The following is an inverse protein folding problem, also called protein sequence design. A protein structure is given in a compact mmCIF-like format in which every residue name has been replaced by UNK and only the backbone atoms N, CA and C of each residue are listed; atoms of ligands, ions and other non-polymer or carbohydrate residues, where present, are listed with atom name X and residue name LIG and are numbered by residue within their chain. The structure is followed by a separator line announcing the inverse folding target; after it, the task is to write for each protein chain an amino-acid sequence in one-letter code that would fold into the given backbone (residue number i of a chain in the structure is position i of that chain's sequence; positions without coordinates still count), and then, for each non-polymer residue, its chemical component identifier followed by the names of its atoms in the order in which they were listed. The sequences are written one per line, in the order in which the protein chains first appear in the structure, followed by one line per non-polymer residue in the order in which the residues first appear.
data_IF_788691472390
#
_entry.id   IF_788691472390
#
_cell.length_a   1.000
_cell.length_b   1.000
_cell.length_c   1.000
_cell.angle_alpha   90.00
_cell.angle_beta   90.00
_cell.angle_gamma   90.00
#
_symmetry.space_group_name_H-M   'P 1'
#
loop_
_entity.id
_entity.type
_entity.pdbx_description
1 polymer ?
#
# COMPACT_ATOMS: atom_id res chain seq x y z
N UNK A 1 36.86 15.68 10.61
CA UNK A 1 35.64 16.65 10.76
C UNK A 1 34.53 17.03 10.32
N UNK A 2 33.37 16.58 10.59
CA UNK A 2 32.61 16.02 9.97
C UNK A 2 31.72 17.39 9.54
N UNK A 3 31.25 17.38 8.22
CA UNK A 3 29.75 17.80 8.00
C UNK A 3 29.61 19.26 7.21
N UNK A 4 29.59 19.17 6.14
CA UNK A 4 28.34 20.37 5.33
C UNK A 4 28.20 20.14 3.96
N UNK A 5 27.43 19.76 2.84
CA UNK A 5 26.46 20.67 2.14
C UNK A 5 25.99 19.89 1.05
N UNK A 6 25.01 18.60 1.55
CA UNK A 6 24.31 18.12 0.13
C UNK A 6 23.37 18.65 -0.05
N UNK A 7 23.24 20.18 -0.21
CA UNK A 7 21.83 21.03 -0.66
C UNK A 7 22.09 21.34 -1.90
N UNK A 8 23.53 21.04 -2.80
CA UNK A 8 23.50 21.80 -4.39
C UNK A 8 22.98 21.23 -5.01
N UNK A 9 22.15 19.78 -4.52
CA UNK A 9 21.85 18.94 -5.87
C UNK A 9 20.31 18.63 -6.10
N UNK A 10 19.39 19.25 -5.07
CA UNK A 10 18.12 19.07 -5.20
C UNK A 10 17.81 20.86 -6.02
N UNK A 11 18.37 21.44 -5.61
CA UNK A 11 18.38 22.79 -6.40
C UNK A 11 18.45 23.03 -8.08
N UNK A 12 19.70 22.39 -7.94
CA UNK A 12 20.02 21.98 -9.12
C UNK A 12 19.00 20.87 -10.65
N UNK A 13 18.03 20.49 -9.60
CA UNK A 13 17.11 19.43 -10.43
C UNK A 13 16.14 20.54 -10.76
N UNK A 14 15.76 20.80 -9.79
CA UNK A 14 14.87 22.24 -10.39
C UNK A 14 15.08 23.38 -11.22
N UNK A 15 16.16 24.08 -11.30
CA UNK A 15 16.70 24.81 -12.17
C UNK A 15 16.97 24.28 -13.68
N UNK A 16 17.71 22.73 -13.74
CA UNK A 16 17.51 22.35 -14.72
C UNK A 16 16.14 21.98 -15.58
N UNK A 17 15.03 21.61 -14.76
CA UNK A 17 13.47 21.50 -15.21
C UNK A 17 13.06 23.11 -15.49
N UNK A 18 13.55 24.14 -15.02
CA UNK A 18 13.48 25.31 -15.31
C UNK A 18 14.18 26.00 -16.35
N UNK A 19 15.48 25.61 -16.81
CA UNK A 19 16.24 26.11 -17.71
C UNK A 19 15.67 25.43 -18.97
N UNK A 20 15.01 23.74 -18.96
CA UNK A 20 15.03 23.44 -19.96
C UNK A 20 13.25 23.65 -20.63
N UNK A 21 12.15 24.26 -19.73
CA UNK A 21 11.36 25.08 -20.29
C UNK A 21 11.49 26.06 -20.63
N UNK A 22 12.65 26.89 -20.27
CA UNK A 22 12.82 28.18 -20.69
C UNK A 22 13.36 27.73 -21.79
N UNK A 23 13.97 27.41 -22.45
CA UNK A 23 14.42 27.15 -23.80
C UNK A 23 13.57 26.56 -25.16
N UNK A 24 12.60 25.76 -25.02
CA UNK A 24 11.38 25.75 -26.13
C UNK A 24 10.17 26.02 -26.07
N UNK A 25 9.58 26.94 -25.12
CA UNK A 25 8.27 27.58 -25.95
C UNK A 25 8.59 29.24 -26.19
N UNK A 26 8.65 29.65 -27.77
CA UNK A 26 8.84 30.81 -27.94
C UNK A 26 7.46 31.41 -28.40
N UNK A 27 6.30 30.29 -27.94
CA UNK A 27 4.56 30.50 -28.34
C UNK A 27 4.07 30.72 -26.43
N UNK A 28 4.77 30.43 -25.51
CA UNK A 28 3.93 30.66 -24.25
C UNK A 28 3.93 31.82 -23.32
N UNK A 29 4.60 32.98 -23.98
CA UNK A 29 4.80 34.22 -23.24
C UNK A 29 4.33 35.82 -22.49
N UNK A 30 2.92 35.31 -22.46
CA UNK A 30 1.79 36.24 -21.63
C UNK A 30 1.66 35.00 -19.94
N UNK A 31 0.77 34.20 -20.33
CA UNK A 31 0.38 33.61 -18.90
C UNK A 31 1.56 33.16 -17.83
N UNK A 32 2.53 33.15 -18.22
CA UNK A 32 3.58 32.00 -17.83
C UNK A 32 4.58 33.62 -17.06
N UNK A 33 4.13 34.78 -17.60
CA UNK A 33 5.28 35.53 -16.77
C UNK A 33 4.65 35.99 -15.31
N UNK A 34 3.10 36.07 -15.53
CA UNK A 34 2.32 36.86 -14.50
C UNK A 34 2.31 35.55 -13.12
N UNK A 35 2.55 33.77 -13.88
CA UNK A 35 2.65 32.75 -12.97
C UNK A 35 4.10 32.82 -12.25
N UNK A 36 5.25 33.65 -12.71
CA UNK A 36 6.49 33.28 -12.06
C UNK A 36 6.42 34.40 -11.30
N UNK A 37 6.32 35.20 -11.44
CA UNK A 37 5.81 37.04 -10.89
C UNK A 37 5.39 36.08 -9.40
N UNK A 38 4.09 35.85 -9.39
CA UNK A 38 3.44 34.88 -8.26
C UNK A 38 4.49 33.83 -7.65
N UNK A 39 5.05 33.08 -8.42
CA UNK A 39 5.96 32.17 -7.81
C UNK A 39 7.07 32.75 -7.06
N UNK A 40 7.65 33.97 -7.75
CA UNK A 40 8.51 34.91 -6.91
C UNK A 40 8.34 35.78 -5.71
N UNK A 41 7.09 36.10 -5.90
CA UNK A 41 6.27 36.59 -4.34
C UNK A 41 5.99 35.19 -3.52
N UNK A 42 5.39 34.49 -3.45
CA UNK A 42 5.48 33.13 -2.40
C UNK A 42 6.89 33.18 -2.76
N UNK A 43 8.02 32.75 -3.36
CA UNK A 43 9.22 32.83 -3.03
C UNK A 43 10.50 33.52 -2.03
N UNK A 44 9.46 35.03 -2.21
CA UNK A 44 10.20 35.98 -1.16
C UNK A 44 10.05 35.85 0.20
N UNK A 45 9.09 35.42 0.37
CA UNK A 45 8.51 34.50 2.34
C UNK A 45 9.11 33.22 2.29
N UNK A 46 9.99 32.84 1.59
CA UNK A 46 10.62 31.29 1.51
C UNK A 46 11.86 31.43 1.76
N UNK A 47 12.67 32.69 0.83
CA UNK A 47 13.66 32.99 0.87
C UNK A 47 14.33 33.69 2.53
N UNK A 48 13.39 34.32 3.22
CA UNK A 48 13.74 34.78 4.46
C UNK A 48 13.41 33.88 5.74
N UNK A 49 12.31 32.50 5.82
CA UNK A 49 12.38 31.90 6.18
C UNK A 49 13.94 30.63 6.48
N UNK A 50 14.73 30.64 5.57
CA UNK A 50 16.27 29.97 5.49
C UNK A 50 17.12 30.81 6.46
N UNK A 51 16.51 31.87 6.95
CA UNK A 51 17.58 32.16 8.08
C UNK A 51 17.25 31.70 9.22
N UNK A 52 16.24 30.99 9.50
CA UNK A 52 15.79 29.95 11.03
C UNK A 52 14.92 28.75 10.48
N UNK A 53 15.26 27.34 10.93
CA UNK A 53 15.70 26.85 10.27
C UNK A 53 13.92 25.91 11.02
N UNK A 54 13.42 25.09 10.05
CA UNK A 54 12.99 24.14 10.76
C UNK A 54 12.70 23.21 9.50
N UNK A 55 12.92 21.87 9.28
CA UNK A 55 13.47 21.23 7.80
C UNK A 55 12.23 20.67 7.33
N UNK A 56 10.94 20.81 8.33
CA UNK A 56 9.36 20.51 7.99
C UNK A 56 8.67 21.16 7.22
N UNK A 57 8.84 22.78 7.30
CA UNK A 57 8.51 23.80 6.48
C UNK A 57 8.74 23.81 5.16
N UNK A 58 10.17 23.78 4.93
CA UNK A 58 10.60 23.37 3.48
C UNK A 58 10.63 22.77 2.66
N UNK A 59 10.50 21.28 3.50
CA UNK A 59 10.30 20.08 2.70
C UNK A 59 8.34 20.41 2.22
N UNK A 60 7.51 20.34 3.37
CA UNK A 60 6.45 20.88 3.20
C UNK A 60 6.48 21.81 1.75
N UNK A 61 6.45 23.03 1.74
CA UNK A 61 6.72 24.13 0.89
C UNK A 61 7.46 23.30 -0.75
N UNK A 62 8.10 22.39 -0.93
CA UNK A 62 8.50 21.76 -1.86
C UNK A 62 7.84 21.10 -2.45
N UNK A 63 7.40 20.04 -1.99
CA UNK A 63 5.72 19.50 -1.30
C UNK A 63 4.43 19.75 -2.01
N UNK A 64 3.88 21.47 -1.63
CA UNK A 64 3.05 21.56 -2.09
C UNK A 64 3.07 22.40 -4.27
N UNK A 65 4.17 22.92 -3.74
CA UNK A 65 4.66 23.36 -5.12
C UNK A 65 5.25 22.16 -5.62
N UNK A 66 5.44 20.92 -5.77
CA UNK A 66 5.53 20.06 -6.61
C UNK A 66 3.62 19.12 -6.90
N UNK A 67 2.95 19.28 -5.52
CA UNK A 67 1.41 18.83 -5.64
C UNK A 67 0.83 19.88 -6.68
N UNK A 68 1.33 21.22 -6.60
CA UNK A 68 0.59 22.26 -7.58
C UNK A 68 1.04 22.20 -9.21
N UNK A 69 2.24 21.96 -9.17
CA UNK A 69 2.74 21.29 -10.40
C UNK A 69 2.37 20.54 -10.82
N UNK A 70 2.12 19.66 -10.39
CA UNK A 70 1.22 18.15 -10.76
C UNK A 70 -0.15 18.25 -11.04
N UNK A 71 -1.15 19.25 -10.36
CA UNK A 71 -2.08 19.68 -10.44
C UNK A 71 -2.03 20.70 -11.86
N UNK A 72 -1.50 21.31 -11.85
CA UNK A 72 -1.41 22.56 -13.15
C UNK A 72 -0.84 21.59 -14.65
N UNK A 73 -0.38 20.15 -14.07
CA UNK A 73 0.20 19.43 -15.59
C UNK A 73 -0.63 18.64 -15.41
N UNK A 74 -1.41 18.07 -14.59
CA UNK A 74 -2.50 16.95 -14.60
C UNK A 74 -3.68 17.05 -15.28
N UNK A 75 -4.30 18.99 -14.97
CA UNK A 75 -5.36 19.32 -15.38
C UNK A 75 -4.99 19.61 -17.08
N UNK A 76 -3.84 19.96 -17.45
CA UNK A 76 -3.04 20.75 -18.66
C UNK A 76 -3.10 19.16 -19.15
N UNK A 77 -2.98 18.11 -18.71
CA UNK A 77 -2.89 16.56 -19.57
C UNK A 77 -4.74 16.34 -19.41
N UNK A 78 -5.30 16.09 -18.37
CA UNK A 78 -6.73 15.47 -18.74
C UNK A 78 -7.42 15.64 -19.23
N UNK A 79 -7.55 17.14 -19.92
CA UNK A 79 -8.56 16.70 -21.27
C UNK A 79 -8.03 16.70 -22.58
N UNK A 80 -6.55 16.27 -22.92
CA UNK A 80 -5.56 15.36 -23.93
C UNK A 80 -5.96 14.20 -23.06
N UNK A 81 -5.90 13.89 -21.92
CA UNK A 81 -5.69 12.35 -21.76
C UNK A 81 -6.85 11.49 -21.67
N UNK A 82 -8.30 11.95 -21.21
CA UNK A 82 -9.52 11.25 -21.62
C UNK A 82 -9.70 11.18 -23.29
N UNK A 83 -9.28 12.32 -23.91
CA UNK A 83 -8.90 12.02 -25.28
C UNK A 83 -8.53 11.25 -26.01
N UNK A 84 -6.86 10.82 -25.44
CA UNK A 84 -6.22 9.58 -25.94
C UNK A 84 -6.37 8.54 -24.79
N UNK A 85 -7.11 8.77 -24.10
CA UNK A 85 -7.44 7.15 -23.69
C UNK A 85 -8.33 6.24 -23.71
N UNK A 86 -9.55 7.04 -24.34
CA UNK A 86 -10.70 6.49 -25.18
C UNK A 86 -10.11 5.73 -26.49
N UNK A 87 -8.84 6.22 -26.96
CA UNK A 87 -8.32 5.93 -28.20
C UNK A 87 -7.23 4.58 -28.21
N UNK A 88 -7.16 4.33 -26.55
CA UNK A 88 -6.34 3.07 -26.27
C UNK A 88 -6.67 2.00 -26.32
N UNK A 89 -6.14 1.73 -27.37
CA UNK A 89 -6.39 0.14 -28.13
C UNK A 89 -5.47 -0.57 -27.21
N UNK A 90 -5.43 -1.11 -26.18
CA UNK A 90 -4.93 -2.13 -25.48
C UNK A 90 -4.75 -3.46 -26.53
N UNK A 91 -3.07 -3.61 -26.73
CA UNK A 91 -2.63 -3.85 -27.72
C UNK A 91 -1.83 -3.76 -29.30
N UNK A 92 -1.74 -2.39 -29.20
CA UNK A 92 -0.92 -1.63 -30.36
C UNK A 92 -0.26 -0.68 -30.83
N UNK A 93 -0.24 0.52 -29.41
CA UNK A 93 1.06 1.41 -29.75
C UNK A 93 1.29 2.15 -28.10
N UNK A 94 2.35 1.20 -27.84
CA UNK A 94 3.73 1.69 -26.81
C UNK A 94 3.69 3.59 -27.76
N UNK A 95 3.83 4.27 -26.37
CA UNK A 95 4.40 5.29 -26.66
C UNK A 95 5.63 5.55 -27.09
N UNK A 96 6.15 4.79 -28.25
CA UNK A 96 7.46 5.47 -28.89
C UNK A 96 8.29 6.79 -28.34
N UNK A 97 8.66 6.98 -26.94
CA UNK A 97 9.12 8.39 -26.60
C UNK A 97 10.32 8.34 -27.39
N UNK A 98 10.29 9.40 -28.30
CA UNK A 98 11.24 9.83 -29.08
C UNK A 98 12.17 10.58 -27.90
N UNK A 99 12.96 10.31 -27.66
CA UNK A 99 14.03 10.64 -26.71
C UNK A 99 14.42 12.40 -27.47
N UNK A 100 14.24 13.52 -25.75
CA UNK A 100 14.53 14.62 -26.22
C UNK A 100 13.35 15.24 -26.58
N UNK A 101 12.36 14.57 -27.14
CA UNK A 101 11.27 15.28 -27.57
C UNK A 101 10.78 16.24 -26.13
N UNK A 102 9.64 17.88 -26.98
CA UNK A 102 9.09 18.18 -26.16
C UNK A 102 7.79 17.32 -24.61
N UNK A 103 7.32 16.59 -25.41
CA UNK A 103 6.69 14.92 -24.91
C UNK A 103 7.33 14.48 -23.39
N UNK A 104 8.68 13.78 -24.14
CA UNK A 104 9.72 13.20 -23.23
C UNK A 104 10.32 13.81 -21.92
N UNK A 105 10.34 15.27 -22.29
CA UNK A 105 10.97 16.07 -21.42
C UNK A 105 9.48 16.11 -19.97
N UNK A 106 8.64 16.55 -20.26
CA UNK A 106 7.03 16.90 -19.91
C UNK A 106 6.71 15.45 -19.19
N UNK A 107 6.59 14.15 -19.85
CA UNK A 107 6.98 13.15 -19.18
C UNK A 107 7.77 12.93 -17.97
N UNK A 108 9.18 12.65 -17.98
CA UNK A 108 10.30 12.76 -17.15
C UNK A 108 9.85 13.69 -16.01
N UNK A 109 9.69 15.00 -16.22
CA UNK A 109 9.49 15.64 -15.06
C UNK A 109 8.26 15.22 -14.30
N UNK A 110 7.37 15.08 -14.68
CA UNK A 110 6.04 14.71 -14.17
C UNK A 110 6.25 13.05 -13.71
N UNK A 111 6.95 11.97 -13.91
CA UNK A 111 7.29 11.00 -13.21
C UNK A 111 8.42 11.12 -12.34
N UNK A 112 9.40 12.11 -12.02
CA UNK A 112 10.50 12.28 -10.57
C UNK A 112 9.52 13.21 -9.70
N UNK A 113 8.47 14.11 -10.35
CA UNK A 113 8.03 14.78 -9.11
C UNK A 113 6.79 13.68 -8.46
N UNK A 114 5.73 13.05 -9.31
CA UNK A 114 5.16 11.85 -8.74
C UNK A 114 6.52 10.77 -7.95
N UNK A 115 7.88 10.51 -8.38
CA UNK A 115 8.17 9.36 -7.33
C UNK A 115 8.79 10.51 -6.15
N UNK A 116 9.15 11.70 -6.32
CA UNK A 116 10.12 12.12 -5.05
C UNK A 116 8.11 12.25 -4.32
N UNK A 117 7.21 12.89 -4.41
CA UNK A 117 6.05 12.82 -3.71
C UNK A 117 5.15 11.84 -3.01
N UNK A 118 5.36 10.88 -4.10
CA UNK A 118 5.24 8.98 -3.55
C UNK A 118 6.19 8.56 -2.54
N UNK A 119 7.47 8.28 -2.52
CA UNK A 119 8.54 8.08 -1.39
C UNK A 119 8.75 9.30 -0.47
N UNK A 120 8.65 10.74 -0.51
CA UNK A 120 8.19 11.45 0.65
C UNK A 120 6.88 10.64 1.28
N UNK A 121 5.86 10.36 1.17
CA UNK A 121 4.81 10.18 1.72
C UNK A 121 4.47 8.80 2.03
N UNK A 122 5.07 7.41 1.48
CA UNK A 122 5.64 6.44 2.35
C UNK A 122 6.41 6.31 3.21
N UNK A 123 7.54 7.90 3.37
CA UNK A 123 8.26 7.63 4.59
C UNK A 123 7.74 8.54 5.80
N UNK A 124 6.76 9.35 5.51
CA UNK A 124 5.64 10.09 6.55
C UNK A 124 5.50 9.76 7.47
N UNK A 125 5.83 10.25 9.12
CA UNK A 125 5.44 9.81 10.39
C UNK A 125 3.42 9.44 9.93
N UNK A 126 3.01 8.54 10.46
CA UNK A 126 1.82 8.06 10.29
C UNK A 126 0.63 9.25 10.72
N UNK A 127 0.61 10.40 11.60
CA UNK A 127 -0.29 11.71 11.30
C UNK A 127 -0.10 12.53 9.87
N UNK A 128 1.47 12.77 9.69
CA UNK A 128 1.46 12.84 8.24
C UNK A 128 1.37 12.60 7.20
N UNK A 129 1.46 11.07 7.49
CA UNK A 129 0.93 10.31 6.10
C UNK A 129 -0.62 10.09 6.12
N UNK A 130 -1.24 10.50 7.07
CA UNK A 130 -2.99 10.59 6.65
C UNK A 130 -3.08 12.48 5.67
N UNK A 131 -2.49 13.09 6.72
CA UNK A 131 -2.67 14.57 5.75
C UNK A 131 -2.20 14.39 3.76
N UNK A 132 -0.85 12.97 3.92
CA UNK A 132 -0.57 13.10 2.39
C UNK A 132 -1.58 12.39 1.40
N UNK A 133 -1.86 11.55 2.30
CA UNK A 133 -3.01 10.97 1.81
C UNK A 133 -4.22 11.64 0.95
N UNK A 134 -4.67 12.08 1.89
CA UNK A 134 -6.07 13.28 1.67
C UNK A 134 -5.43 14.57 0.52
N UNK A 135 -4.52 15.32 0.61
CA UNK A 135 -3.51 15.77 -0.20
C UNK A 135 -3.72 15.38 -1.86
N UNK A 136 -3.05 14.40 -1.70
CA UNK A 136 -2.85 13.50 -3.00
C UNK A 136 -4.81 12.78 -3.88
N UNK A 137 -5.74 12.91 -2.83
CA UNK A 137 -6.98 12.43 -2.97
C UNK A 137 -7.64 13.54 -3.58
N UNK A 138 -7.74 15.10 -3.02
CA UNK A 138 -8.29 16.27 -3.31
C UNK A 138 -7.42 16.63 -4.69
N UNK A 139 -6.23 16.14 -5.13
CA UNK A 139 -5.75 16.70 -6.17
C UNK A 139 -6.28 15.56 -7.15
N UNK A 140 -6.91 14.57 -6.97
CA UNK A 140 -7.35 13.37 -8.01
C UNK A 140 -6.07 12.93 -8.67
N UNK A 141 -5.01 12.68 -8.34
CA UNK A 141 -3.93 12.19 -9.12
C UNK A 141 -3.67 11.21 -9.56
N UNK A 142 -4.43 10.21 -9.18
CA UNK A 142 -4.21 8.52 -9.22
C UNK A 142 -4.32 7.77 -10.79
N UNK A 143 -5.59 9.01 -11.10
CA UNK A 143 -6.18 8.31 -12.26
C UNK A 143 -5.00 8.74 -13.51
N UNK A 144 -4.74 10.21 -13.40
CA UNK A 144 -4.03 11.01 -14.28
C UNK A 144 -2.47 9.51 -14.41
N UNK A 145 -2.15 9.41 -12.87
CA UNK A 145 -0.84 9.05 -12.70
C UNK A 145 -0.49 7.35 -13.33
N UNK A 146 -1.43 7.07 -12.87
CA UNK A 146 -2.19 5.77 -13.59
C UNK A 146 -2.06 5.33 -14.60
N UNK A 147 -2.79 6.41 -15.79
CA UNK A 147 -3.07 6.55 -17.03
C UNK A 147 -2.11 6.50 -17.61
N UNK A 148 -0.82 7.90 -17.47
CA UNK A 148 0.73 8.14 -17.64
C UNK A 148 1.26 7.00 -17.89
N UNK A 149 1.66 6.19 -16.88
CA UNK A 149 2.35 5.26 -16.24
C UNK A 149 2.00 3.90 -17.34
N UNK A 150 1.11 3.67 -17.57
CA UNK A 150 0.77 2.48 -18.41
C UNK A 150 0.98 2.46 -19.68
N UNK A 151 0.50 3.89 -20.24
CA UNK A 151 1.37 4.03 -21.39
C UNK A 151 2.64 4.10 -21.76
N UNK A 152 3.58 4.17 -20.63
CA UNK A 152 4.95 4.29 -20.84
C UNK A 152 5.81 3.30 -20.16
N UNK A 153 5.11 2.55 -19.94
CA UNK A 153 5.72 1.06 -19.55
C UNK A 153 6.33 -0.15 -20.93
N UNK A 154 7.53 0.05 -20.73
CA UNK A 154 8.01 -0.90 -21.95
C UNK A 154 7.26 -1.52 -22.42
N UNK A 155 7.45 -1.57 -23.75
CA UNK A 155 6.75 -2.13 -24.54
C UNK A 155 6.58 -3.93 -24.39
N UNK A 156 7.62 -4.76 -23.97
CA UNK A 156 7.79 -5.77 -23.37
C UNK A 156 7.05 -6.70 -22.64
N UNK A 157 7.04 -5.19 -21.47
CA UNK A 157 6.24 -5.54 -20.16
C UNK A 157 4.96 -5.54 -20.56
N UNK A 158 3.90 -4.85 -21.65
CA UNK A 158 2.99 -4.58 -22.11
C UNK A 158 2.44 -6.42 -22.94
N UNK A 159 3.40 -6.26 -23.76
CA UNK A 159 3.47 -7.65 -24.37
C UNK A 159 3.39 -8.80 -23.44
N UNK A 160 4.22 -8.67 -22.49
CA UNK A 160 4.40 -9.92 -21.63
C UNK A 160 3.17 -10.42 -21.06
N UNK A 161 2.27 -9.12 -20.32
CA UNK A 161 1.05 -9.11 -19.72
C UNK A 161 0.24 -9.39 -20.35
N UNK A 162 0.06 -9.29 -21.80
CA UNK A 162 -1.05 -9.58 -22.86
C UNK A 162 -0.92 -11.28 -23.48
N UNK A 163 -0.01 -11.55 -23.77
CA UNK A 163 0.76 -12.70 -24.06
C UNK A 163 1.50 -13.73 -22.97
N UNK A 164 0.89 -15.33 -22.95
CA UNK A 164 1.35 -16.03 -21.83
C UNK A 164 2.77 -16.48 -22.19
N UNK A 165 2.82 -16.70 -23.77
CA UNK A 165 4.42 -17.20 -24.46
C UNK A 165 5.06 -16.21 -23.96
N UNK A 166 4.85 -15.14 -23.90
CA UNK A 166 6.06 -13.74 -23.90
C UNK A 166 7.39 -13.27 -23.03
N UNK A 167 8.02 -12.58 -23.37
CA UNK A 167 9.72 -12.42 -23.35
C UNK A 167 10.06 -12.31 -21.66
N UNK A 168 10.91 -12.28 -21.31
CA UNK A 168 11.87 -12.44 -20.14
C UNK A 168 11.37 -10.93 -19.38
N UNK A 169 10.08 -10.96 -18.47
CA UNK A 169 9.70 -9.61 -17.24
C UNK A 169 11.12 -9.95 -16.54
N UNK A 170 12.04 -10.54 -16.12
CA UNK A 170 12.90 -10.41 -15.32
C UNK A 170 14.15 -9.26 -15.71
N UNK A 171 13.96 -8.61 -16.79
CA UNK A 171 14.91 -7.70 -17.32
C UNK A 171 14.26 -6.36 -16.58
N UNK A 172 13.06 -5.89 -16.40
CA UNK A 172 12.41 -4.72 -16.10
C UNK A 172 11.82 -4.65 -14.61
N UNK A 173 11.77 -6.40 -13.77
CA UNK A 173 11.79 -6.21 -12.62
C UNK A 173 12.10 -5.09 -11.51
N UNK A 174 13.89 -5.15 -11.63
CA UNK A 174 14.50 -3.86 -10.69
C UNK A 174 13.58 -2.65 -11.04
N UNK A 175 13.14 -2.15 -12.17
CA UNK A 175 12.80 -0.95 -12.13
C UNK A 175 10.91 -1.14 -11.46
N UNK A 176 10.45 -1.95 -10.79
CA UNK A 176 9.18 -1.85 -10.54
C UNK A 176 9.69 -1.77 -8.74
N UNK A 177 10.48 -2.41 -8.88
CA UNK A 177 11.36 -2.26 -6.51
C UNK A 177 11.69 -1.44 -6.26
N UNK A 178 12.86 -0.54 -7.06
CA UNK A 178 13.67 0.94 -6.55
C UNK A 178 13.25 1.80 -8.03
N UNK A 179 13.74 3.03 -7.46
CA UNK A 179 14.20 4.20 -8.08
C UNK A 179 15.46 3.72 -9.11
N UNK A 180 14.73 3.46 -10.38
CA UNK A 180 16.27 3.68 -11.38
C UNK A 180 17.15 4.74 -10.89
N UNK A 181 18.45 4.29 -11.17
CA UNK A 181 19.64 5.19 -10.82
C UNK A 181 19.94 6.51 -12.04
N UNK A 182 19.32 7.47 -11.12
CA UNK A 182 19.26 8.78 -11.59
C UNK A 182 20.47 9.41 -11.46
N UNK A 183 21.20 9.94 -12.55
CA UNK A 183 22.15 10.86 -12.78
C UNK A 183 22.26 12.08 -13.56
N UNK A 184 22.53 13.40 -12.41
CA UNK A 184 22.71 14.55 -12.95
C UNK A 184 23.45 15.12 -14.20
N UNK A 185 24.12 14.26 -14.47
CA UNK A 185 25.45 14.86 -15.51
C UNK A 185 24.95 13.96 -16.56
N UNK A 186 24.21 12.77 -16.45
CA UNK A 186 24.20 11.61 -17.66
C UNK A 186 22.60 12.48 -17.79
N UNK A 187 22.62 12.19 -19.22
CA UNK A 187 21.04 12.57 -20.04
C UNK A 187 19.80 11.40 -19.93
N UNK A 188 19.09 11.74 -19.32
CA UNK A 188 17.90 10.70 -18.97
C UNK A 188 17.54 10.37 -20.42
N UNK A 189 16.96 8.86 -20.71
CA UNK A 189 16.99 8.58 -22.10
C UNK A 189 15.30 8.10 -21.88
N UNK A 190 14.42 6.88 -23.10
CA UNK A 190 13.58 6.61 -23.09
C UNK A 190 13.26 5.73 -22.49
N UNK A 191 14.81 5.07 -21.92
CA UNK A 191 14.30 3.59 -21.23
C UNK A 191 14.57 3.79 -19.67
N UNK A 192 15.51 4.98 -18.93
CA UNK A 192 14.75 6.23 -17.79
C UNK A 192 13.44 6.47 -17.40
N UNK A 193 12.87 6.94 -18.76
CA UNK A 193 11.32 6.94 -18.52
C UNK A 193 10.65 6.03 -18.06
N UNK A 194 10.48 5.22 -18.99
CA UNK A 194 9.89 3.93 -18.93
C UNK A 194 10.19 3.32 -17.71
N UNK A 195 11.50 3.13 -17.03
CA UNK A 195 11.83 2.42 -15.95
C UNK A 195 11.34 3.18 -14.65
N UNK A 196 11.33 4.60 -15.15
CA UNK A 196 10.64 5.57 -13.73
C UNK A 196 9.43 5.37 -13.90
N UNK A 197 8.24 5.01 -14.78
CA UNK A 197 7.00 4.87 -15.55
C UNK A 197 6.48 2.98 -14.33
N UNK A 198 7.16 2.36 -14.44
CA UNK A 198 7.15 0.88 -13.86
C UNK A 198 7.30 1.05 -12.56
N UNK A 199 8.18 1.97 -11.57
CA UNK A 199 8.58 2.68 -10.35
C UNK A 199 7.26 3.23 -10.29
N UNK A 200 6.94 4.20 -10.73
CA UNK A 200 5.91 5.01 -9.91
C UNK A 200 4.49 4.60 -10.03
N UNK A 201 4.13 3.54 -11.16
CA UNK A 201 2.87 2.51 -11.08
C UNK A 201 3.07 1.88 -9.90
N UNK A 202 4.22 1.47 -9.32
CA UNK A 202 3.88 0.12 -8.63
C UNK A 202 3.74 1.18 -7.11
N UNK A 203 4.25 1.87 -6.74
CA UNK A 203 4.52 3.49 -5.88
C UNK A 203 2.90 4.07 -5.55
N UNK A 204 2.35 4.28 -7.02
CA UNK A 204 0.58 4.69 -7.01
C UNK A 204 -0.05 3.39 -6.09
N UNK A 205 0.16 2.39 -6.86
CA UNK A 205 -0.71 1.07 -6.55
C UNK A 205 -0.65 0.81 -5.12
N UNK A 206 0.32 0.71 -4.86
CA UNK A 206 0.94 0.59 -3.07
C UNK A 206 1.52 1.10 -2.07
N UNK A 207 1.23 2.71 -2.42
CA UNK A 207 1.89 4.09 -1.45
C UNK A 207 -0.42 4.31 -0.93
N UNK A 208 0.89 5.71 -0.75
CA UNK A 208 -0.39 6.49 -0.43
C UNK A 208 -2.06 7.01 -1.36
N UNK A 209 -1.44 6.73 -2.54
CA UNK A 209 -2.47 6.48 -3.84
C UNK A 209 -3.16 5.57 -4.01
N UNK A 210 -2.70 3.81 -3.24
CA UNK A 210 -3.35 3.05 -3.48
C UNK A 210 -5.05 3.09 -3.28
N UNK A 211 -5.97 3.39 -2.53
CA UNK A 211 -7.05 3.75 -2.58
C UNK A 211 -8.00 4.26 -3.77
N UNK A 212 -7.32 5.29 -4.30
CA UNK A 212 -7.78 5.91 -5.55
C UNK A 212 -7.13 5.07 -6.79
N UNK A 213 -6.15 4.79 -6.70
CA UNK A 213 -5.45 3.70 -8.18
C UNK A 213 -6.38 2.28 -7.84
N UNK A 214 -7.09 2.00 -6.57
CA UNK A 214 -7.87 1.23 -6.77
C UNK A 214 -9.42 1.52 -7.84
N UNK A 215 -9.85 2.39 -6.91
CA UNK A 215 -10.72 3.05 -7.31
C UNK A 215 -11.13 3.52 -8.97
N UNK A 216 -9.77 3.79 -9.32
CA UNK A 216 -9.45 3.91 -10.97
C UNK A 216 -9.85 2.84 -11.69
N UNK A 217 -8.93 1.39 -11.50
CA UNK A 217 -9.23 0.04 -12.11
C UNK A 217 -10.18 -0.43 -11.60
N UNK A 218 -11.14 -0.16 -11.06
CA UNK A 218 -12.35 -0.44 -10.51
C UNK A 218 -13.37 0.19 -11.47
N UNK A 219 -13.27 1.17 -12.21
CA UNK A 219 -14.13 2.38 -12.93
C UNK A 219 -13.62 1.88 -14.42
N UNK A 220 -12.84 0.93 -14.75
CA UNK A 220 -12.04 0.45 -15.92
C UNK A 220 -13.34 -0.32 -16.66
N UNK A 221 -13.68 -0.35 -17.88
CA UNK A 221 -14.63 -1.74 -18.21
C UNK A 221 -14.00 -3.05 -18.06
N UNK A 222 -15.06 -3.87 -18.28
CA UNK A 222 -14.30 -5.24 -18.43
C UNK A 222 -13.17 -5.54 -18.93
N UNK A 223 -12.76 -5.29 -19.94
CA UNK A 223 -11.65 -5.35 -20.79
C UNK A 223 -10.53 -4.99 -19.87
N UNK A 224 -10.60 -3.75 -20.05
CA UNK A 224 -9.35 -3.05 -19.70
C UNK A 224 -9.21 -3.23 -18.30
N UNK A 225 -10.09 -3.99 -17.40
CA UNK A 225 -9.69 -3.92 -16.09
C UNK A 225 -9.22 -5.00 -15.94
N UNK A 226 -9.58 -5.98 -17.12
CA UNK A 226 -8.81 -7.64 -16.83
C UNK A 226 -7.37 -7.81 -17.62
N UNK A 227 -7.34 -6.58 -18.65
CA UNK A 227 -5.84 -6.47 -19.02
C UNK A 227 -4.88 -6.04 -17.83
N UNK A 228 -5.71 -4.75 -16.95
CA UNK A 228 -4.29 -4.27 -16.09
C UNK A 228 -4.43 -5.24 -14.57
N UNK A 229 -5.63 -6.48 -14.83
CA UNK A 229 -5.08 -7.23 -13.63
C UNK A 229 -4.10 -8.14 -13.71
N UNK A 230 -4.13 -8.57 -14.40
CA UNK A 230 -2.63 -9.73 -15.70
C UNK A 230 -1.64 -8.69 -15.44
N UNK A 231 -1.57 -7.77 -16.07
CA UNK A 231 -0.02 -6.46 -15.80
C UNK A 231 -0.20 -6.50 -14.62
N UNK A 232 -0.51 -6.09 -13.71
CA UNK A 232 -0.59 -6.33 -11.94
C UNK A 232 0.04 -7.26 -11.39
N UNK A 233 -0.51 -8.42 -12.00
CA UNK A 233 -0.20 -9.54 -11.81
C UNK A 233 1.28 -10.16 -11.94
N UNK A 234 1.38 -9.69 -12.93
CA UNK A 234 2.97 -10.54 -13.50
C UNK A 234 4.02 -9.28 -13.02
N UNK A 235 4.14 -8.08 -13.01
CA UNK A 235 4.92 -7.15 -12.65
C UNK A 235 4.85 -6.32 -11.43
N UNK A 236 3.81 -5.65 -11.20
CA UNK A 236 3.43 -5.34 -10.18
C UNK A 236 3.53 -5.99 -8.48
N UNK A 237 2.33 -7.03 -8.46
CA UNK A 237 2.26 -7.21 -6.95
C UNK A 237 3.61 -8.55 -6.82
N UNK A 238 4.19 -8.68 -7.89
CA UNK A 238 5.61 -9.95 -7.42
C UNK A 238 6.34 -8.28 -6.21
N UNK A 239 6.63 -7.28 -6.44
CA UNK A 239 7.14 -6.66 -6.04
C UNK A 239 6.45 -6.13 -4.70
N UNK A 240 5.56 -5.78 -4.68
CA UNK A 240 4.82 -5.01 -3.36
C UNK A 240 4.82 -6.40 -2.36
N UNK A 241 3.90 -7.73 -3.09
CA UNK A 241 4.53 -8.88 -1.94
C UNK A 241 5.53 -9.13 -1.49
N UNK A 242 6.76 -8.99 -2.33
CA UNK A 242 8.01 -8.86 -1.33
C UNK A 242 8.47 -7.99 -0.75
N UNK A 243 8.17 -6.66 -1.22
CA UNK A 243 8.36 -5.63 0.07
C UNK A 243 7.23 -5.77 1.38
N UNK A 244 6.13 -5.93 1.53
CA UNK A 244 5.32 -6.12 2.19
C UNK A 244 5.89 -6.99 3.23
N UNK A 245 5.68 -8.80 2.95
CA UNK A 245 6.73 -9.94 3.80
C UNK A 245 8.08 -9.55 4.28
N UNK A 246 8.85 -8.96 3.29
CA UNK A 246 9.69 -8.31 3.68
C UNK A 246 9.97 -7.43 4.62
N UNK A 247 9.01 -6.61 4.84
CA UNK A 247 8.87 -5.48 6.26
C UNK A 247 8.30 -6.60 7.40
N UNK A 248 7.05 -7.20 6.97
CA UNK A 248 7.04 -8.19 8.11
C UNK A 248 8.01 -9.26 9.07
N UNK A 249 8.78 -9.96 7.96
CA UNK A 249 10.06 -11.07 8.38
C UNK A 249 10.51 -10.14 9.31
N UNK A 250 11.46 -8.87 8.72
CA UNK A 250 12.34 -7.73 9.40
C UNK A 250 11.96 -7.84 10.95
N UNK A 251 10.70 -7.91 11.49
CA UNK A 251 9.70 -7.20 12.56
C UNK A 251 9.30 -7.93 12.83
N UNK A 252 8.95 -9.52 12.41
CA UNK A 252 8.30 -10.79 12.94
C UNK A 252 8.50 -10.81 14.55
N UNK A 253 9.68 -10.12 15.32
CA UNK A 253 9.94 -10.58 16.42
C UNK A 253 9.50 -9.22 17.57
N UNK A 254 8.78 -8.08 16.76
CA UNK A 254 7.92 -7.64 17.32
C UNK A 254 6.55 -8.14 18.39
N UNK A 255 6.26 -9.35 18.07
CA UNK A 255 4.56 -10.19 18.21
C UNK A 255 5.50 -11.36 19.11
N UNK A 256 4.67 -10.45 20.75
CA UNK A 256 4.55 -11.11 22.09
C UNK A 256 4.54 -12.74 21.77
N UNK A 257 4.34 -13.69 21.97
CA UNK A 257 3.46 -15.17 22.33
C UNK A 257 3.64 -15.69 20.82
N UNK A 258 3.68 -14.79 20.18
CA UNK A 258 3.59 -15.57 18.39
C UNK A 258 4.53 -15.80 17.32
N UNK A 259 4.37 -17.24 16.93
CA UNK A 259 5.91 -17.34 15.43
C UNK A 259 5.15 -17.41 14.56
N UNK A 260 5.69 -16.48 13.73
CA UNK A 260 5.32 -15.89 12.24
C UNK A 260 6.07 -16.95 11.56
N UNK A 261 5.57 -17.36 10.22
CA UNK A 261 6.11 -18.43 9.52
C UNK A 261 5.57 -17.47 8.04
N UNK A 262 6.57 -17.47 7.33
CA UNK A 262 5.99 -16.95 5.72
C UNK A 262 6.60 -18.03 4.64
N UNK A 263 5.54 -18.09 3.68
CA UNK A 263 5.53 -18.83 2.67
C UNK A 263 5.52 -17.91 1.28
N UNK A 264 6.83 -17.73 1.07
CA UNK A 264 6.91 -16.68 -0.12
C UNK A 264 6.48 -17.12 -1.34
N UNK A 265 6.37 -18.17 -1.88
CA UNK A 265 6.17 -18.68 -3.05
C UNK A 265 4.60 -18.57 -3.74
N UNK A 266 4.29 -18.65 -2.60
CA UNK A 266 2.49 -17.99 -2.43
C UNK A 266 1.88 -16.76 -1.54
N UNK A 267 3.00 -15.97 -1.57
CA UNK A 267 2.58 -15.14 -0.94
C UNK A 267 1.92 -14.93 0.74
N UNK A 268 1.85 -16.07 1.36
CA UNK A 268 1.11 -16.51 2.59
C UNK A 268 1.88 -16.63 3.86
N UNK A 269 1.27 -15.75 4.61
CA UNK A 269 1.90 -15.45 5.89
C UNK A 269 0.78 -16.53 7.10
N UNK A 270 1.49 -17.30 7.90
CA UNK A 270 0.81 -18.08 9.09
C UNK A 270 1.65 -17.38 10.53
N UNK A 271 0.62 -17.11 11.22
CA UNK A 271 0.98 -16.24 12.47
C UNK A 271 0.49 -17.57 13.61
N UNK A 272 1.01 -18.19 14.47
CA UNK A 272 0.60 -19.26 15.52
C UNK A 272 1.03 -18.37 16.89
N UNK A 273 -0.39 -17.89 17.27
CA UNK A 273 -0.06 -17.66 18.70
C UNK A 273 -0.16 -18.32 19.78
N UNK A 274 0.41 -18.76 20.78
CA UNK A 274 0.58 -19.21 22.00
C UNK A 274 -0.21 -18.86 23.31
N UNK A 275 -1.26 -19.95 23.15
CA UNK A 275 -2.51 -18.87 24.61
C UNK A 275 -2.53 -20.23 25.42
N UNK A 276 -2.21 -20.30 27.21
CA UNK A 276 -2.04 -20.88 27.58
C UNK A 276 -1.66 -22.39 27.24
N UNK A 277 -2.58 -23.35 27.19
CA UNK A 277 -1.81 -24.96 26.62
C UNK A 277 -2.34 -24.72 25.32
N UNK A 278 -2.52 -23.47 24.36
CA UNK A 278 -3.13 -23.80 22.93
C UNK A 278 -2.10 -22.82 21.99
N UNK A 279 -2.48 -23.15 20.93
CA UNK A 279 -2.18 -22.66 19.80
C UNK A 279 -3.13 -22.11 18.72
N UNK A 280 -3.05 -21.11 18.75
CA UNK A 280 -4.28 -20.32 17.55
C UNK A 280 -3.58 -19.71 16.89
N UNK A 281 -4.26 -19.90 15.35
CA UNK A 281 -3.54 -19.91 14.15
C UNK A 281 -4.69 -18.83 13.45
N UNK A 282 -3.71 -17.82 12.72
CA UNK A 282 -4.33 -17.26 11.63
C UNK A 282 -3.25 -17.14 10.70
N UNK A 283 -4.24 -17.46 9.02
CA UNK A 283 -3.66 -17.25 7.91
C UNK A 283 -4.11 -16.15 6.89
N UNK A 284 -2.73 -15.44 5.90
CA UNK A 284 -3.22 -14.12 5.45
C UNK A 284 -2.33 -14.68 4.41
N UNK A 285 -3.24 -14.32 3.28
CA UNK A 285 -2.87 -14.83 1.65
C UNK A 285 -2.93 -13.32 0.64
N UNK A 286 -1.64 -12.93 0.60
CA UNK A 286 -2.05 -11.81 -0.76
C UNK A 286 -2.56 -12.12 -1.82
N UNK A 287 -3.46 -11.76 -2.58
CA UNK A 287 -3.76 -12.41 -4.06
C UNK A 287 -2.76 -11.90 -4.73
N UNK A 288 -2.75 -12.98 -6.14
CA UNK A 288 -1.74 -12.72 -7.32
C UNK A 288 -2.05 -11.37 -8.13
N UNK A 289 -3.07 -10.82 -7.84
CA UNK A 289 -3.56 -9.33 -8.20
C UNK A 289 -3.01 -8.41 -7.22
N UNK A 290 -2.92 -8.19 -6.06
CA UNK A 290 -1.88 -7.90 -5.10
C UNK A 290 -2.09 -6.24 -5.71
N UNK A 291 -2.56 -5.00 -5.58
CA UNK A 291 -3.26 -4.86 -4.34
C UNK A 291 -4.54 -4.70 -5.18
N UNK A 292 -5.01 -4.73 -6.29
CA UNK A 292 -6.54 -4.29 -6.98
C UNK A 292 -7.69 -5.39 -6.00
N UNK A 293 -6.92 -6.73 -5.86
CA UNK A 293 -7.97 -7.70 -5.43
C UNK A 293 -7.58 -7.83 -3.54
N UNK A 294 -8.62 -8.01 -2.89
CA UNK A 294 -7.60 -8.14 -1.08
C UNK A 294 -7.49 -9.26 -0.69
N UNK A 295 -6.74 -9.36 0.22
CA UNK A 295 -6.05 -10.30 0.83
C UNK A 295 -7.21 -11.58 1.02
N UNK A 296 -7.11 -13.13 1.24
CA UNK A 296 -7.79 -13.58 2.04
C UNK A 296 -7.13 -13.95 3.20
N UNK A 297 -8.00 -14.07 3.80
CA UNK A 297 -7.87 -14.08 5.77
C UNK A 297 -8.26 -15.25 6.23
N UNK A 298 -8.11 -16.88 6.67
CA UNK A 298 -8.59 -17.92 7.28
C UNK A 298 -8.10 -18.23 8.69
N UNK A 299 -8.97 -18.23 9.41
CA UNK A 299 -8.57 -18.68 10.65
C UNK A 299 -9.34 -20.12 11.32
N UNK A 300 -9.08 -20.88 12.15
CA UNK A 300 -9.76 -22.40 12.33
C UNK A 300 -11.29 -21.86 12.49
N UNK A 301 -12.45 -22.92 12.43
CA UNK A 301 -13.74 -22.94 12.16
C UNK A 301 -13.63 -22.83 14.01
N UNK A 302 -12.91 -23.47 14.79
CA UNK A 302 -12.95 -23.34 16.06
C UNK A 302 -12.50 -22.59 17.02
N UNK A 303 -11.78 -21.42 16.38
CA UNK A 303 -10.89 -20.27 17.04
C UNK A 303 -11.86 -19.59 17.99
N UNK A 304 -11.96 -19.10 19.11
CA UNK A 304 -12.36 -18.07 19.97
C UNK A 304 -11.97 -16.51 19.26
N UNK A 305 -11.08 -16.35 18.27
CA UNK A 305 -11.23 -15.19 17.52
C UNK A 305 -12.28 -14.82 16.95
N UNK A 306 -12.22 -13.50 16.91
CA UNK A 306 -13.45 -12.65 16.47
C UNK A 306 -13.34 -12.56 14.78
N UNK A 307 -14.66 -12.79 14.05
CA UNK A 307 -14.67 -12.35 12.92
C UNK A 307 -13.35 -11.89 11.90
N UNK A 308 -12.65 -12.49 11.23
CA UNK A 308 -11.56 -11.52 10.37
C UNK A 308 -11.58 -10.85 9.24
N UNK A 309 -12.98 -10.66 9.15
CA UNK A 309 -13.23 -9.48 8.23
C UNK A 309 -13.06 -8.15 8.42
N UNK A 310 -12.79 -7.57 9.24
CA UNK A 310 -11.88 -6.62 9.83
C UNK A 310 -10.17 -6.24 9.25
N UNK A 311 -9.79 -7.50 9.52
CA UNK A 311 -8.18 -7.84 8.69
C UNK A 311 -8.15 -7.34 7.51
N UNK A 312 -9.43 -7.64 6.64
CA UNK A 312 -9.32 -7.94 5.09
C UNK A 312 -9.75 -6.09 5.03
N UNK A 313 -10.64 -5.57 5.70
CA UNK A 313 -10.95 -4.30 5.54
C UNK A 313 -9.55 -2.93 5.60
N UNK A 314 -9.08 -3.73 6.94
CA UNK A 314 -7.71 -2.79 6.97
C UNK A 314 -6.68 -2.84 6.23
N UNK A 315 -6.48 -4.01 5.45
CA UNK A 315 -5.46 -4.51 4.67
C UNK A 315 -5.54 -3.81 2.98
N UNK A 316 -7.08 -3.80 2.49
CA UNK A 316 -7.39 -4.16 1.73
C UNK A 316 -7.57 -2.32 1.22
N UNK A 317 -8.55 -1.57 2.31
CA UNK A 317 -9.01 -0.27 2.31
C UNK A 317 -8.26 0.59 2.99
N UNK A 318 -7.49 0.49 3.44
CA UNK A 318 -6.59 1.58 4.79
C UNK A 318 -5.14 1.45 4.65
N UNK A 319 -5.07 0.61 3.52
CA UNK A 319 -3.35 0.37 3.27
C UNK A 319 -2.88 -0.18 4.44
N UNK A 320 -3.28 -1.01 5.50
CA UNK A 320 -2.54 -1.51 6.68
C UNK A 320 -1.44 -1.96 6.58
N UNK A 321 -0.91 -2.31 7.05
CA UNK A 321 0.57 -3.20 7.86
C UNK A 321 -0.12 -4.63 7.82
N UNK A 322 0.82 -5.81 7.12
CA UNK A 322 0.83 -7.08 7.91
C UNK A 322 0.76 -7.27 9.44
N UNK A 323 1.87 -6.55 9.60
CA UNK A 323 2.91 -6.65 11.30
C UNK A 323 1.25 -5.71 12.39
N UNK A 324 0.81 -4.53 11.90
CA UNK A 324 0.00 -3.85 12.79
C UNK A 324 -1.56 -5.05 12.40
N UNK A 325 -1.92 -5.42 11.37
CA UNK A 325 -2.87 -6.08 11.21
C UNK A 325 -3.04 -7.52 12.23
N UNK A 326 -1.46 -8.21 12.36
CA UNK A 326 -1.25 -9.16 13.41
C UNK A 326 -1.27 -9.10 14.98
N UNK A 327 -0.95 -7.34 15.13
CA UNK A 327 -0.81 -6.98 16.40
C UNK A 327 -2.52 -6.86 17.18
N UNK A 328 -3.07 -6.58 16.62
CA UNK A 328 -4.29 -6.23 16.48
C UNK A 328 -4.93 -7.53 16.91
N UNK A 329 -5.01 -8.49 15.26
CA UNK A 329 -5.93 -9.47 15.61
C UNK A 329 -4.96 -10.64 17.25
N UNK A 330 -3.40 -10.04 17.52
CA UNK A 330 -3.42 -11.21 18.94
C UNK A 330 -4.06 -9.99 20.03
N UNK A 331 -4.10 -8.88 20.27
CA UNK A 331 -4.79 -8.01 20.65
C UNK A 331 -6.15 -8.37 20.98
N UNK A 332 -6.98 -8.59 20.10
CA UNK A 332 -8.17 -9.09 20.13
C UNK A 332 -8.63 -10.36 20.71
N UNK A 333 -7.99 -11.17 20.16
CA UNK A 333 -7.84 -12.62 20.94
C UNK A 333 -7.17 -13.14 22.09
N UNK A 334 -6.40 -12.54 22.66
CA UNK A 334 -6.09 -12.55 24.10
C UNK A 334 -6.85 -11.31 24.79
N UNK A 335 -7.43 -10.73 24.81
CA UNK A 335 -8.88 -9.47 25.40
C UNK A 335 -9.98 -10.54 25.23
N UNK A 336 -10.43 -11.10 24.45
CA UNK A 336 -11.20 -12.53 24.04
C UNK A 336 -11.44 -13.29 25.28
N UNK A 337 -10.13 -14.39 25.44
CA UNK A 337 -10.17 -14.94 25.82
C UNK A 337 -9.74 -14.83 27.52
N UNK A 338 -9.21 -13.81 27.82
CA UNK A 338 -8.85 -13.21 29.15
C UNK A 338 -10.19 -12.61 29.69
N UNK A 339 -11.06 -11.87 29.15
CA UNK A 339 -12.54 -11.84 29.41
C UNK A 339 -13.46 -12.77 29.62
N UNK A 340 -13.29 -14.29 28.82
CA UNK A 340 -13.96 -15.26 29.13
C UNK A 340 -14.28 -15.48 30.64
N UNK A 341 -15.23 -16.20 31.40
CA UNK A 341 -15.17 -16.76 32.44
C UNK A 341 -14.70 -17.99 32.36
N UNK A 342 -13.70 -18.51 33.57
CA UNK A 342 -12.95 -19.77 33.99
C UNK A 342 -13.99 -20.79 34.02
N UNK A 343 -14.12 -22.20 33.34
CA UNK A 343 -15.01 -23.14 33.73
C UNK A 343 -14.33 -23.87 34.47
N UNK A 344 -15.55 -24.40 35.94
CA UNK A 344 -15.22 -25.04 37.34
C UNK A 344 -14.84 -26.28 36.50
N UNK A 345 -14.99 -27.08 35.99
CA UNK A 345 -15.20 -28.41 35.54
C UNK A 345 -12.99 -28.52 35.41
N UNK A 346 -13.13 -27.75 34.22
CA UNK A 346 -11.36 -28.12 33.94
C UNK A 346 -10.80 -26.97 34.57
N UNK A 347 -11.09 -25.96 34.99
CA UNK A 347 -10.23 -24.79 35.56
C UNK A 347 -9.76 -24.29 34.26
N UNK A 348 -9.82 -24.32 32.78
CA UNK A 348 -9.24 -23.40 31.64
C UNK A 348 -10.33 -22.73 31.08
N UNK A 349 -10.20 -21.55 31.00
CA UNK A 349 -10.90 -20.77 30.27
C UNK A 349 -11.12 -20.81 28.25
N UNK A 350 -9.96 -21.79 27.81
CA UNK A 350 -10.74 -22.16 26.74
C UNK A 350 -10.14 -23.69 26.98
N UNK A 351 -11.18 -24.43 26.49
CA UNK A 351 -11.24 -26.31 26.86
C UNK A 351 -9.99 -26.55 26.05
N UNK A 352 -9.18 -27.21 26.81
CA UNK A 352 -8.12 -28.10 26.24
C UNK A 352 -8.14 -28.70 24.80
N UNK A 353 -9.50 -29.73 24.51
CA UNK A 353 -9.73 -29.97 23.10
C UNK A 353 -9.66 -29.15 22.35
N UNK A 354 -11.02 -28.43 22.36
CA UNK A 354 -12.08 -27.60 21.63
C UNK A 354 -11.82 -26.52 21.13
N UNK A 355 -10.96 -26.16 22.00
CA UNK A 355 -10.29 -24.62 21.65
C UNK A 355 -11.51 -23.83 22.28
N UNK A 356 -12.59 -24.33 22.70
CA UNK A 356 -14.03 -22.89 22.39
C UNK A 356 -13.97 -22.63 24.03
N UNK A 357 -14.83 -21.54 23.85
CA UNK A 357 -14.82 -20.59 25.16
C UNK A 357 -16.02 -20.99 25.77
N UNK A 358 -16.42 -21.14 27.23
CA UNK A 358 -17.81 -21.59 27.75
C UNK A 358 -18.64 -20.49 27.58
N UNK A 359 -19.86 -21.84 27.22
CA UNK A 359 -21.00 -20.75 26.20
C UNK A 359 -22.23 -21.24 27.42
N UNK A 360 -21.92 -22.44 27.79
CA UNK A 360 -23.27 -23.22 28.76
C UNK A 360 -23.12 -22.10 30.04
N UNK A 361 -24.42 -21.68 30.07
CA UNK A 361 -24.63 -20.97 31.53
C UNK A 361 -25.56 -21.74 32.06
N UNK A 362 -25.43 -21.79 33.90
CA UNK A 362 -26.36 -22.39 34.60
C UNK A 362 -27.41 -21.42 34.96
N UNK A 363 -28.33 -21.69 34.35
CA UNK A 363 -29.91 -20.76 34.53
C UNK A 363 -29.95 -20.15 36.09
N UNK A 364 -29.22 -20.96 37.29
CA UNK A 364 -29.72 -20.46 38.38
C UNK A 364 -28.33 -19.58 39.03
N UNK A 365 -27.15 -19.71 38.85
CA UNK A 365 -26.07 -19.12 39.25
C UNK A 365 -25.04 -18.23 38.17
N UNK A 366 -25.52 -18.30 36.77
CA UNK A 366 -24.81 -17.99 35.59
C UNK A 366 -23.83 -18.07 35.38
N UNK A 367 -22.79 -18.94 35.93
CA UNK A 367 -21.60 -19.21 35.62
C UNK A 367 -21.97 -20.22 34.81
N UNK A 368 -20.78 -20.25 33.40
CA UNK A 368 -20.77 -21.06 32.06
C UNK A 368 -19.53 -21.76 32.14
N UNK A 369 -19.83 -22.70 31.17
CA UNK A 369 -19.32 -23.85 31.33
C UNK A 369 -19.25 -24.59 29.74
N UNK A 370 -17.62 -25.21 29.06
CA UNK A 370 -17.72 -25.61 28.27
C UNK A 370 -18.44 -26.97 28.20
N UNK A 371 -19.43 -26.66 26.84
CA UNK A 371 -20.14 -28.33 26.18
C UNK A 371 -19.27 -29.28 26.41
N UNK A 372 -18.44 -29.74 26.26
CA UNK A 372 -17.93 -31.02 26.02
C UNK A 372 -17.71 -31.15 27.91
N UNK A 373 -17.21 -30.37 28.65
CA UNK A 373 -16.86 -30.74 30.25
C UNK A 373 -18.18 -30.55 31.01
N UNK A 374 -19.87 -29.77 30.64
CA UNK A 374 -20.32 -30.20 30.82
C UNK A 374 -21.42 -31.55 30.86
N UNK A 375 -20.94 -32.02 29.53
CA UNK A 375 -21.70 -33.61 29.13
C UNK A 375 -20.89 -34.82 29.67
N UNK A 376 -19.45 -34.44 29.74
CA UNK A 376 -19.10 -35.52 30.74
C UNK A 376 -19.14 -35.37 32.16
N UNK A 377 -19.39 -34.19 32.60
CA UNK A 377 -20.12 -34.49 34.45
C UNK A 377 -21.31 -35.26 34.54
N UNK A 378 -22.15 -34.85 33.51
CA UNK A 378 -23.89 -35.56 33.65
C UNK A 378 -23.33 -36.57 33.41
N UNK A 379 -22.71 -37.55 32.58
CA UNK A 379 -22.28 -38.53 32.30
C UNK A 379 -21.66 -39.30 33.27
N UNK A 380 -20.73 -38.68 34.33
CA UNK A 380 -20.06 -39.34 35.25
C UNK A 380 -20.40 -39.27 36.41
N UNK A 381 -21.70 -38.50 36.67
CA UNK A 381 -22.39 -37.97 38.27
C UNK A 381 -23.95 -38.81 38.20
N UNK A 382 -23.79 -39.16 36.95
CA UNK A 382 -25.54 -39.87 36.60
C UNK A 382 -26.34 -38.76 36.97
N UNK A 383 -26.43 -37.52 36.98
CA UNK A 383 -27.66 -36.67 37.32
C UNK A 383 -27.11 -35.07 36.37
N UNK A 384 -28.27 -34.44 36.08
CA UNK A 384 -27.59 -33.19 35.36
C UNK A 384 -27.85 -32.21 35.93
N UNK A 385 -27.11 -32.03 37.56
CA UNK A 385 -27.34 -30.79 37.80
C UNK A 385 -25.92 -29.86 38.02
N UNK A 386 -25.64 -28.95 38.25
CA UNK A 386 -24.73 -28.13 38.39
C UNK A 386 -23.60 -28.41 38.87
N UNK A 387 -22.31 -28.15 38.82
CA UNK A 387 -21.46 -28.62 39.47
C UNK A 387 -20.97 -28.04 40.81
N UNK A 388 -21.64 -26.39 40.91
CA UNK A 388 -21.65 -25.14 41.76
C UNK A 388 -22.83 -25.32 42.76
N UNK A 389 -23.92 -25.15 42.03
CA UNK A 389 -25.17 -24.47 42.67
C UNK A 389 -26.22 -26.16 43.04
N UNK A 390 -25.98 -27.01 42.24
CA UNK A 390 -26.65 -27.97 42.39
C UNK A 390 -28.15 -28.62 41.83
N UNK A 391 -28.42 -27.36 41.60
CA UNK A 391 -29.80 -27.08 40.37
C UNK A 391 -29.49 -27.68 39.22
N UNK A 392 -31.01 -28.24 38.94
CA UNK A 392 -30.91 -28.85 37.69
C UNK A 392 -30.43 -28.31 36.34
N UNK A 393 -30.02 -28.53 35.66
CA UNK A 393 -29.52 -27.98 34.43
C UNK A 393 -30.06 -27.01 33.48
#
# INVERSE_FOLDING_TARGET
MLARSDSHSVALGLLLLAAHLLRHSARARADLAQFYIELLRCGAQVCEMLARSDSHSVALGLLLLAAHLLRHSARARADLAQFYIELLRCGAQVCEMLARSDSHSVALGLLLLAAHLLRHSARARADLAQFYIELLREGAYAGALMASCVRLLPADVLAAALEPDGAPLARHRPAFEALPPLDMYRRCDADTVSALACFVLCETLGGALAGEARGWAGALGARAGATLRRLVSACVAPALRRRLLGQLSARAHELPDAHVSIHWARAEVRCALQLEERTLELTLQLADEHPLVPPTVTAPPNSPAPDTNWIVLYLAYQNGTLLNALKMWISAVSARVQSAPQCYICYCRMHPASGRLPSVPCHQCRNKFHSPCLRKWFSTSNKSNCPLCRTKF
#
